data_IF_470222447645
#
_entry.id   IF_470222447645
#
_cell.length_a   1.000
_cell.length_b   1.000
_cell.length_c   1.000
_cell.angle_alpha   90.00
_cell.angle_beta   90.00
_cell.angle_gamma   90.00
#
_symmetry.space_group_name_H-M   'P 1'
#
loop_
_entity.id
_entity.type
_entity.pdbx_description
1 polymer ?
#
# COMPACT_ATOMS: atom_id res chain seq x y z
N UNK A 1 -24.58 10.28 9.79
CA UNK A 1 -23.73 10.43 8.16
C UNK A 1 -22.77 9.51 8.89
N UNK A 2 -22.90 8.62 8.29
CA UNK A 2 -20.98 7.20 8.63
C UNK A 2 -20.35 8.02 7.16
N UNK A 3 -18.90 8.50 7.93
CA UNK A 3 -17.73 8.82 7.26
C UNK A 3 -17.26 7.46 6.48
N UNK A 4 -16.37 7.82 5.56
CA UNK A 4 -15.50 6.95 5.16
C UNK A 4 -14.22 6.51 5.58
N UNK A 5 -13.82 7.19 6.28
CA UNK A 5 -13.03 7.71 7.40
C UNK A 5 -12.65 8.90 8.43
N UNK A 6 -13.02 8.65 9.80
CA UNK A 6 -12.71 9.47 10.69
C UNK A 6 -11.31 9.32 11.37
N UNK A 7 -10.73 10.25 10.31
CA UNK A 7 -8.87 10.44 10.68
C UNK A 7 -9.16 10.96 11.89
N UNK A 8 -9.98 12.11 12.54
CA UNK A 8 -9.83 12.60 13.61
C UNK A 8 -10.13 11.79 14.24
N UNK A 9 -10.84 11.03 14.57
CA UNK A 9 -11.65 10.06 15.66
C UNK A 9 -10.69 9.08 15.76
N UNK A 10 -9.71 7.84 14.63
CA UNK A 10 -8.68 7.43 14.80
C UNK A 10 -7.37 8.23 15.93
N UNK A 11 -6.99 9.20 15.53
CA UNK A 11 -6.35 10.14 16.07
C UNK A 11 -6.43 10.57 17.87
N UNK A 12 -8.00 10.43 17.82
CA UNK A 12 -8.16 10.93 19.15
C UNK A 12 -8.40 9.50 19.72
N UNK A 13 -8.09 8.50 19.46
CA UNK A 13 -7.93 7.03 19.97
C UNK A 13 -6.64 6.68 20.58
N UNK A 14 -5.86 7.51 20.12
CA UNK A 14 -4.36 7.87 20.82
C UNK A 14 -3.91 8.86 21.57
N UNK A 15 -4.56 9.99 21.41
CA UNK A 15 -4.18 11.11 21.96
C UNK A 15 -3.08 11.61 22.92
N UNK A 16 -3.76 10.80 24.15
CA UNK A 16 -2.98 11.68 25.11
C UNK A 16 -0.92 10.91 24.88
N UNK A 17 -1.02 9.12 23.95
CA UNK A 17 0.32 9.09 23.83
C UNK A 17 0.79 9.58 22.93
N UNK A 18 -0.47 10.24 22.04
CA UNK A 18 0.22 11.12 20.71
C UNK A 18 1.06 12.07 21.35
N UNK A 19 0.35 12.90 22.11
CA UNK A 19 0.54 13.88 23.06
C UNK A 19 2.30 14.23 22.83
N UNK A 20 2.16 13.29 24.35
CA UNK A 20 3.41 12.62 24.87
C UNK A 20 4.82 12.67 23.94
N UNK A 21 4.64 11.92 23.04
CA UNK A 21 5.44 11.72 21.64
C UNK A 21 5.78 13.10 21.22
N UNK A 22 4.86 14.12 21.03
CA UNK A 22 5.40 14.86 19.71
C UNK A 22 5.41 16.23 20.79
N UNK A 23 5.55 16.38 22.24
CA UNK A 23 6.15 17.13 22.97
C UNK A 23 7.28 16.75 23.16
N UNK A 24 7.72 15.12 23.74
CA UNK A 24 9.00 14.43 23.59
C UNK A 24 10.06 14.99 22.43
N UNK A 25 9.41 14.75 20.95
CA UNK A 25 10.56 15.75 19.95
C UNK A 25 10.65 16.86 20.21
N UNK A 26 9.49 17.76 20.46
CA UNK A 26 9.81 19.18 20.54
C UNK A 26 10.86 19.51 21.41
N UNK A 27 10.60 19.06 22.54
CA UNK A 27 11.45 19.85 23.67
C UNK A 27 12.86 18.87 23.51
N UNK A 28 13.10 17.75 23.17
CA UNK A 28 14.73 17.83 22.84
C UNK A 28 14.79 18.24 21.35
N UNK A 29 14.36 19.07 20.67
CA UNK A 29 14.76 19.82 19.70
C UNK A 29 15.37 19.22 18.51
N UNK A 30 14.90 18.23 18.28
CA UNK A 30 16.02 17.53 16.97
C UNK A 30 15.25 16.65 16.25
N UNK A 31 14.95 17.17 15.18
CA UNK A 31 14.03 17.08 14.08
C UNK A 31 13.55 16.06 12.97
N UNK A 32 15.14 15.39 12.84
CA UNK A 32 15.66 15.12 11.62
C UNK A 32 16.61 13.90 11.56
N UNK A 33 16.25 12.58 11.49
CA UNK A 33 17.17 11.87 11.96
C UNK A 33 17.89 11.63 13.16
N UNK A 34 17.12 11.60 14.03
CA UNK A 34 17.44 11.21 15.18
C UNK A 34 16.86 10.00 16.22
N UNK A 35 16.81 10.33 17.37
CA UNK A 35 16.64 8.71 18.02
C UNK A 35 14.52 8.35 17.71
N UNK A 36 13.43 9.66 18.17
CA UNK A 36 12.60 8.35 17.47
C UNK A 36 12.22 7.88 16.04
N UNK A 37 12.80 8.53 15.06
CA UNK A 37 13.40 7.32 13.95
C UNK A 37 13.96 6.29 13.68
N UNK A 38 15.15 6.54 14.51
CA UNK A 38 15.88 5.62 14.82
C UNK A 38 15.25 4.08 15.88
N UNK A 39 14.03 4.59 16.58
CA UNK A 39 13.60 3.59 17.02
C UNK A 39 12.34 3.12 16.82
N UNK A 40 11.29 3.96 16.01
CA UNK A 40 11.19 3.40 15.04
C UNK A 40 10.94 2.77 13.96
N UNK A 41 12.69 2.72 13.07
CA UNK A 41 13.19 2.12 12.26
C UNK A 41 12.92 0.56 12.92
N UNK A 42 13.75 0.43 14.10
CA UNK A 42 14.23 -1.00 14.54
C UNK A 42 13.01 -1.21 14.79
N UNK A 43 11.85 -0.39 15.50
CA UNK A 43 10.21 -1.63 15.46
C UNK A 43 9.12 -2.18 14.49
N UNK A 44 9.21 -1.01 13.52
CA UNK A 44 9.06 -1.76 12.47
C UNK A 44 10.08 -3.05 11.97
N UNK A 45 11.36 -2.58 11.42
CA UNK A 45 11.62 -3.84 11.12
C UNK A 45 11.57 -5.18 11.98
N UNK A 46 11.61 -5.00 13.20
CA UNK A 46 11.28 -6.52 13.96
C UNK A 46 9.62 -6.54 13.84
N UNK A 47 8.79 -6.04 13.93
CA UNK A 47 7.43 -5.92 13.65
C UNK A 47 7.14 -6.47 12.44
N UNK A 48 7.67 -6.44 10.94
CA UNK A 48 7.74 -6.77 9.09
C UNK A 48 8.30 -8.62 10.05
N UNK A 49 9.11 -8.24 10.40
CA UNK A 49 10.39 -9.56 10.48
C UNK A 49 11.76 -9.15 9.47
N UNK A 50 11.55 -8.26 9.24
CA UNK A 50 13.25 -8.03 8.46
C UNK A 50 14.07 -7.69 9.33
N UNK A 51 15.39 -7.70 8.62
CA UNK A 51 17.13 -6.54 9.29
C UNK A 51 16.55 -5.41 9.78
N UNK A 52 16.40 -5.01 8.43
CA UNK A 52 16.53 -3.14 8.57
C UNK A 52 15.17 -2.90 7.89
N UNK A 53 14.91 -1.68 8.33
CA UNK A 53 13.82 -0.21 7.89
C UNK A 53 14.56 0.61 7.94
N UNK A 54 14.07 1.42 6.69
CA UNK A 54 14.85 2.97 6.49
C UNK A 54 13.63 3.78 6.32
N UNK A 55 13.72 4.76 7.01
CA UNK A 55 12.19 5.65 7.04
C UNK A 55 12.80 6.80 5.30
N UNK A 56 11.91 7.12 5.04
CA UNK A 56 11.89 7.67 4.16
C UNK A 56 10.13 8.91 3.96
N UNK A 57 10.24 10.14 3.11
CA UNK A 57 9.06 10.67 2.88
C UNK A 57 7.82 10.53 2.58
N UNK A 58 7.77 9.51 1.74
CA UNK A 58 6.54 8.83 1.45
C UNK A 58 6.59 7.76 0.73
N UNK A 59 5.54 7.20 0.55
CA UNK A 59 5.13 5.61 -0.28
C UNK A 59 5.95 5.68 -1.79
N UNK A 60 5.77 6.73 -2.54
CA UNK A 60 6.37 6.85 -3.71
C UNK A 60 7.73 6.79 -3.75
N UNK A 61 8.09 7.47 -2.73
CA UNK A 61 9.68 7.83 -2.72
C UNK A 61 10.04 6.51 -2.11
N UNK A 62 9.74 5.24 -1.29
CA UNK A 62 9.98 4.27 -0.82
C UNK A 62 9.82 3.63 -1.90
N UNK A 63 9.22 3.36 -2.66
CA UNK A 63 9.66 2.67 -4.26
C UNK A 63 10.31 2.93 -5.39
N UNK A 64 10.94 4.09 -5.30
CA UNK A 64 11.53 5.22 -6.02
C UNK A 64 13.05 4.45 -5.85
N UNK A 65 13.29 4.91 -4.56
CA UNK A 65 14.79 4.69 -3.46
C UNK A 65 15.06 2.82 -3.96
N UNK A 66 14.13 2.29 -3.80
CA UNK A 66 14.07 0.60 -3.82
C UNK A 66 14.63 0.69 -5.15
N UNK A 67 13.80 1.12 -6.48
CA UNK A 67 14.66 0.96 -8.03
C UNK A 67 15.77 1.53 -8.10
N UNK A 68 15.53 2.53 -7.65
CA UNK A 68 17.54 3.48 -7.93
C UNK A 68 18.38 2.97 -6.89
N UNK A 69 18.09 2.30 -6.01
CA UNK A 69 19.49 1.33 -5.04
C UNK A 69 19.49 0.34 -6.13
N UNK A 70 18.47 0.04 -6.39
CA UNK A 70 19.08 -1.40 -7.25
C UNK A 70 19.57 -1.01 -8.76
N UNK A 71 18.89 0.33 -9.32
CA UNK A 71 20.19 0.41 -10.71
C UNK A 71 21.53 1.04 -9.78
N UNK A 72 21.61 1.49 -9.17
CA UNK A 72 23.26 2.13 -8.46
C UNK A 72 23.93 0.94 -8.14
N UNK A 73 23.03 -0.06 -7.62
CA UNK A 73 23.81 -1.75 -7.51
C UNK A 73 24.36 -2.51 -8.55
N UNK A 74 23.82 -2.03 -9.94
CA UNK A 74 23.60 -2.83 -11.24
C UNK A 74 22.84 -3.81 -10.89
N UNK A 75 21.92 -3.94 -10.27
CA UNK A 75 21.13 -4.97 -10.35
C UNK A 75 20.01 -5.22 -11.61
N UNK A 76 19.44 -4.05 -11.59
CA UNK A 76 18.80 -3.05 -12.52
C UNK A 76 19.19 -2.18 -13.76
N UNK A 77 19.02 -2.52 -15.01
CA UNK A 77 19.57 -1.33 -15.54
C UNK A 77 18.65 -0.58 -16.45
N UNK A 78 19.07 1.06 -16.52
CA UNK A 78 18.04 1.86 -17.01
C UNK A 78 17.61 1.47 -18.35
N UNK A 79 16.14 2.04 -18.13
CA UNK A 79 14.92 0.82 -19.61
C UNK A 79 15.06 -0.54 -19.17
N UNK A 80 15.03 -1.48 -18.42
CA UNK A 80 14.55 -3.09 -17.92
C UNK A 80 13.04 -2.51 -18.10
N UNK A 81 12.36 -3.34 -17.40
CA UNK A 81 10.94 -3.81 -17.58
C UNK A 81 10.48 -3.99 -16.44
N UNK A 82 9.90 -3.32 -15.83
CA UNK A 82 9.15 -4.34 -14.62
C UNK A 82 7.81 -4.51 -14.59
N UNK A 83 7.32 -6.31 -13.96
CA UNK A 83 6.33 -5.93 -14.31
C UNK A 83 5.76 -5.56 -12.86
N UNK A 84 4.35 -5.35 -13.25
CA UNK A 84 3.51 -4.36 -12.18
C UNK A 84 1.77 -4.67 -12.21
N UNK A 85 1.20 -4.81 -11.06
CA UNK A 85 -0.14 -4.95 -11.35
C UNK A 85 -0.56 -3.63 -12.05
N UNK A 86 -1.80 -4.16 -13.21
CA UNK A 86 -2.60 -3.02 -13.97
C UNK A 86 -3.82 -1.87 -12.73
N UNK A 87 -3.94 -3.11 -12.01
CA UNK A 87 -5.10 -2.65 -10.85
C UNK A 87 -4.00 -2.27 -9.66
N UNK A 88 -3.49 -0.62 -9.45
CA UNK A 88 -2.93 0.02 -8.48
C UNK A 88 -3.07 1.62 -8.21
N UNK A 89 -2.76 1.99 -7.67
CA UNK A 89 -2.16 3.16 -7.48
C UNK A 89 -1.28 4.00 -8.33
N UNK A 90 -1.61 4.84 -9.16
CA UNK A 90 -0.54 5.66 -9.84
C UNK A 90 1.10 5.82 -9.25
N UNK A 91 1.15 5.86 -8.09
CA UNK A 91 2.18 6.08 -7.63
C UNK A 91 3.59 4.61 -7.71
N UNK A 92 2.97 3.42 -7.91
CA UNK A 92 3.93 2.84 -8.33
C UNK A 92 4.25 2.58 -9.49
N UNK A 93 3.27 3.13 -10.38
CA UNK A 93 3.94 3.31 -12.03
C UNK A 93 4.78 4.85 -12.17
N UNK A 94 4.34 5.77 -11.38
CA UNK A 94 4.72 6.81 -11.50
C UNK A 94 6.93 6.83 -10.92
N UNK A 95 6.86 5.51 -9.93
CA UNK A 95 8.24 5.27 -9.26
C UNK A 95 8.94 4.67 -10.45
N UNK A 96 8.25 3.70 -11.21
CA UNK A 96 8.93 3.14 -12.23
C UNK A 96 9.26 4.26 -13.58
N UNK A 97 8.59 4.59 -13.46
CA UNK A 97 9.09 5.84 -14.76
C UNK A 97 9.96 6.51 -14.55
N UNK A 98 10.02 7.00 -13.57
CA UNK A 98 10.98 8.24 -12.96
C UNK A 98 11.89 7.81 -12.88
N UNK A 99 12.27 6.60 -12.66
CA UNK A 99 13.87 5.88 -12.68
C UNK A 99 14.12 4.84 -14.09
N UNK A 100 13.03 6.24 -14.67
CA UNK A 100 13.88 5.51 -16.17
C UNK A 100 13.48 3.88 -16.61
N UNK A 101 12.39 3.34 -15.92
CA UNK A 101 12.17 2.17 -16.33
C UNK A 101 10.69 1.79 -17.04
N UNK A 102 10.48 0.33 -17.43
CA UNK A 102 9.60 0.57 -18.27
C UNK A 102 8.20 -0.19 -17.72
N UNK A 103 7.23 0.23 -17.15
CA UNK A 103 5.90 -0.71 -16.37
C UNK A 103 5.52 -1.83 -17.73
N UNK A 104 5.49 -2.65 -16.93
CA UNK A 104 4.58 -4.24 -18.23
C UNK A 104 3.68 -4.35 -16.98
N UNK A 105 2.68 -4.01 -17.90
CA UNK A 105 1.17 -4.33 -16.70
C UNK A 105 0.92 -5.29 -16.97
N UNK A 106 0.24 -5.76 -15.92
CA UNK A 106 -0.16 -7.62 -15.50
C UNK A 106 -1.76 -7.23 -15.34
N UNK A 107 -2.43 -8.05 -16.17
CA UNK A 107 -3.84 -7.36 -15.86
C UNK A 107 -4.45 -8.32 -14.49
N UNK A 108 -5.71 -7.94 -13.85
CA UNK A 108 -6.22 -8.40 -12.38
C UNK A 108 -6.86 -9.25 -12.47
N UNK A 109 -7.17 -10.11 -11.31
CA UNK A 109 -7.97 -11.55 -11.32
C UNK A 109 -9.43 -10.88 -11.33
N UNK A 110 -10.50 -10.97 -11.73
CA UNK A 110 -11.29 -10.81 -11.08
C UNK A 110 -11.98 -11.16 -10.05
N UNK A 111 -11.73 -12.48 -9.39
CA UNK A 111 -12.08 -12.03 -8.07
C UNK A 111 -11.99 -11.67 -7.33
N UNK A 112 -10.79 -10.90 -7.01
CA UNK A 112 -10.01 -10.65 -6.09
C UNK A 112 -9.51 -9.11 -6.03
N UNK A 113 -9.57 -8.87 -7.69
CA UNK A 113 -8.42 -7.33 -7.92
C UNK A 113 -6.93 -7.78 -8.27
N UNK A 114 -6.58 -8.69 -7.19
CA UNK A 114 -4.67 -8.74 -7.42
C UNK A 114 -4.47 -8.93 -8.42
N UNK A 115 -2.71 -9.06 -8.91
CA UNK A 115 -2.11 -9.09 -10.13
C UNK A 115 -3.00 -10.79 -10.33
N UNK A 116 -2.79 -11.21 -11.73
CA UNK A 116 -3.03 -12.45 -12.54
C UNK A 116 -1.73 -13.10 -12.60
N UNK A 117 -1.48 -13.78 -11.61
CA UNK A 117 -0.28 -14.33 -11.72
C UNK A 117 0.11 -15.99 -13.47
N UNK A 118 -1.08 -16.14 -13.82
CA UNK A 118 -1.08 -17.06 -15.18
C UNK A 118 -0.79 -16.29 -16.35
N UNK A 119 -0.86 -14.81 -16.42
CA UNK A 119 -0.35 -13.84 -17.15
C UNK A 119 1.22 -13.58 -17.35
N UNK A 120 2.24 -13.86 -16.19
CA UNK A 120 3.41 -13.47 -16.27
C UNK A 120 4.10 -14.03 -17.27
N UNK A 121 4.57 -15.21 -17.51
CA UNK A 121 5.37 -16.10 -18.49
C UNK A 121 5.15 -15.83 -19.53
N UNK A 122 4.25 -15.22 -20.74
CA UNK A 122 3.72 -14.60 -22.02
C UNK A 122 3.86 -12.72 -21.45
N UNK A 123 4.29 -12.45 -20.32
CA UNK A 123 4.74 -10.88 -20.58
C UNK A 123 6.30 -10.39 -20.04
N UNK A 124 6.88 -11.84 -20.00
CA UNK A 124 7.94 -12.08 -20.20
C UNK A 124 9.28 -11.70 -20.78
N UNK A 125 9.92 -10.69 -21.06
CA UNK A 125 11.01 -10.47 -22.15
C UNK A 125 12.49 -10.74 -21.55
N UNK A 126 13.64 -10.67 -22.55
CA UNK A 126 15.11 -10.45 -21.81
C UNK A 126 15.45 -9.33 -21.26
N UNK A 127 14.58 -8.81 -20.68
CA UNK A 127 14.73 -6.53 -20.65
C UNK A 127 13.96 -6.93 -18.77
N UNK A 128 13.25 -7.51 -18.77
CA UNK A 128 12.72 -8.04 -17.49
C UNK A 128 13.58 -8.28 -16.30
N UNK A 129 13.42 -7.49 -15.20
CA UNK A 129 14.62 -7.43 -14.17
C UNK A 129 13.48 -7.53 -12.63
N UNK A 130 12.54 -7.14 -12.90
CA UNK A 130 11.73 -7.36 -10.92
C UNK A 130 10.73 -7.47 -11.62
N UNK A 131 9.43 -8.11 -10.86
CA UNK A 131 8.63 -8.14 -10.17
C UNK A 131 8.19 -7.00 -9.17
N UNK A 132 7.04 -5.83 -9.70
CA UNK A 132 7.04 -5.29 -8.34
C UNK A 132 4.99 -5.44 -8.24
N UNK A 133 5.11 -6.07 -7.14
CA UNK A 133 4.06 -6.95 -6.45
C UNK A 133 2.80 -5.73 -5.71
N UNK A 134 1.85 -5.34 -5.78
CA UNK A 134 0.98 -4.53 -4.97
C UNK A 134 0.16 -5.32 -4.06
N UNK A 135 -0.21 -5.51 -2.73
CA UNK A 135 -0.93 -5.51 -1.36
C UNK A 135 -2.19 -4.81 -1.95
N UNK A 136 -3.10 -4.69 -2.93
CA UNK A 136 -4.10 -3.75 -3.01
C UNK A 136 -5.25 -4.08 -2.45
N UNK A 137 -6.02 -3.08 -1.83
CA UNK A 137 -6.91 -2.77 -0.49
C UNK A 137 -6.39 -3.71 0.62
N UNK A 138 -5.07 -4.25 1.16
CA UNK A 138 -5.00 -4.54 2.46
C UNK A 138 -4.81 -6.21 1.99
N UNK A 139 -5.28 -6.69 1.00
CA UNK A 139 -4.85 -8.16 0.71
C UNK A 139 -3.61 -8.56 0.59
N UNK A 140 -3.57 -9.73 0.89
CA UNK A 140 -1.93 -10.52 0.46
C UNK A 140 -1.86 -10.85 -1.17
N UNK A 141 -1.43 -10.81 -1.39
CA UNK A 141 -1.30 -10.76 -3.38
C UNK A 141 0.25 -11.80 -3.61
N UNK A 142 1.19 -12.12 -2.36
CA UNK A 142 1.87 -13.09 -2.58
C UNK A 142 1.09 -14.56 -2.64
N UNK A 143 2.18 -15.21 -3.56
CA UNK A 143 2.05 -16.46 -3.55
C UNK A 143 2.90 -17.54 -3.44
N UNK A 144 2.97 -18.70 -3.75
CA UNK A 144 3.82 -19.61 -3.83
C UNK A 144 4.57 -19.66 -5.48
N UNK A 145 3.07 -19.46 -6.07
CA UNK A 145 3.72 -19.63 -7.98
C UNK A 145 4.67 -17.88 -8.57
N UNK A 146 4.21 -16.88 -8.07
CA UNK A 146 4.79 -15.46 -7.67
C UNK A 146 6.10 -15.76 -6.96
N UNK A 147 6.41 -16.63 -6.45
CA UNK A 147 7.93 -16.57 -5.51
C UNK A 147 8.39 -17.52 -6.58
N UNK A 148 7.98 -18.47 -7.05
CA UNK A 148 8.71 -19.54 -8.14
C UNK A 148 9.24 -18.76 -9.32
N UNK A 149 7.76 -18.18 -9.91
CA UNK A 149 8.14 -17.40 -11.04
C UNK A 149 9.34 -16.41 -10.55
N UNK A 150 9.29 -15.70 -9.72
CA UNK A 150 10.74 -14.72 -9.93
C UNK A 150 12.05 -15.40 -9.57
N UNK A 151 12.01 -16.63 -8.70
CA UNK A 151 13.01 -17.23 -8.85
C UNK A 151 13.79 -17.99 -9.80
N UNK A 152 12.58 -18.53 -10.57
CA UNK A 152 13.34 -19.15 -11.64
C UNK A 152 13.62 -18.68 -13.08
N UNK A 153 13.16 -17.38 -12.72
CA UNK A 153 13.40 -16.08 -14.00
C UNK A 153 14.76 -15.07 -13.41
N UNK A 154 15.36 -15.48 -11.97
CA UNK A 154 16.41 -14.36 -11.32
C UNK A 154 15.84 -12.94 -11.30
N UNK A 155 14.07 -13.04 -11.06
CA UNK A 155 13.73 -11.62 -10.98
C UNK A 155 14.12 -11.01 -9.75
N UNK A 156 14.19 -9.85 -9.38
CA UNK A 156 13.89 -9.18 -7.93
C UNK A 156 12.15 -9.23 -7.95
N UNK A 157 11.53 -9.38 -6.99
CA UNK A 157 10.60 -9.37 -5.67
C UNK A 157 10.48 -8.31 -4.83
N UNK A 158 9.73 -7.21 -5.93
CA UNK A 158 9.51 -6.16 -4.72
C UNK A 158 8.16 -5.87 -4.08
N UNK A 159 8.03 -5.84 -2.89
CA UNK A 159 6.51 -5.82 -2.84
C UNK A 159 5.99 -4.04 -1.96
N UNK A 160 5.31 -3.45 -2.76
CA UNK A 160 4.52 -2.26 -2.36
C UNK A 160 3.12 -2.80 -1.80
N UNK A 161 3.62 -2.58 -0.49
CA UNK A 161 3.45 -2.55 0.96
C UNK A 161 2.39 -1.59 1.59
N UNK A 162 1.95 -0.50 0.36
CA UNK A 162 1.78 0.95 1.43
C UNK A 162 -0.09 0.02 1.83
N UNK A 163 -0.42 -0.82 1.34
CA UNK A 163 -1.88 -0.72 1.82
C UNK A 163 -2.33 -1.96 2.86
N UNK A 164 -1.27 -2.69 2.91
CA UNK A 164 -1.28 -3.95 3.64
C UNK A 164 -0.32 -3.93 5.07
N UNK A 165 -0.24 -2.84 5.81
CA UNK A 165 0.15 -3.08 6.82
C UNK A 165 -0.31 -4.26 8.06
N UNK A 166 0.98 -5.16 8.30
CA UNK A 166 0.15 -6.05 9.13
C UNK A 166 -0.66 -7.40 8.59
N UNK A 167 -0.57 -7.37 7.32
CA UNK A 167 -0.79 -8.39 6.61
C UNK A 167 -0.05 -9.65 6.72
N UNK A 168 -0.51 -10.42 6.25
CA UNK A 168 0.50 -12.05 6.74
C UNK A 168 -0.31 -12.63 5.63
N UNK A 169 1.26 -13.52 5.08
CA UNK A 169 1.45 -14.82 4.41
C UNK A 169 1.50 -15.87 5.09
N UNK A 170 0.69 -17.03 5.09
CA UNK A 170 0.83 -17.49 6.66
C UNK A 170 1.49 -17.33 8.09
N UNK A 171 2.79 -17.40 8.07
CA UNK A 171 3.27 -17.02 9.83
C UNK A 171 4.12 -15.80 9.42
N UNK A 172 4.03 -15.17 8.35
CA UNK A 172 4.99 -14.04 7.73
C UNK A 172 4.68 -12.70 7.49
N UNK A 173 4.91 -11.63 8.17
CA UNK A 173 4.06 -10.38 7.10
C UNK A 173 4.52 -9.76 5.80
N UNK A 174 3.35 -9.59 5.55
CA UNK A 174 4.09 -8.82 3.96
C UNK A 174 4.82 -7.82 4.35
N UNK A 175 5.85 -7.17 3.70
CA UNK A 175 6.63 -6.69 4.14
C UNK A 175 7.90 -6.90 3.88
N UNK A 176 8.09 -8.39 4.27
CA UNK A 176 9.03 -9.16 4.51
C UNK A 176 9.18 -10.48 3.23
N UNK A 177 8.30 -10.21 2.81
CA UNK A 177 8.10 -12.18 1.66
C UNK A 177 9.39 -11.41 -0.06
N UNK A 178 9.20 -10.28 -0.03
CA UNK A 178 10.22 -10.17 -1.54
C UNK A 178 11.52 -9.61 -1.27
N UNK A 179 12.67 -9.32 -1.81
CA UNK A 179 13.96 -8.87 -1.74
C UNK A 179 13.93 -7.49 -1.06
N UNK A 180 12.99 -6.65 -1.11
CA UNK A 180 12.45 -5.21 -0.01
C UNK A 180 10.50 -4.93 -0.44
N UNK A 181 10.37 -4.29 0.37
CA UNK A 181 9.08 -3.49 0.60
C UNK A 181 9.44 -1.95 0.28
N UNK A 182 8.25 -1.41 0.05
CA UNK A 182 7.76 0.17 0.41
C UNK A 182 6.52 0.00 0.85
N UNK A 183 7.00 0.92 1.79
CA UNK A 183 5.84 1.27 2.71
C UNK A 183 5.52 2.79 2.78
N UNK A 184 3.85 3.25 3.00
CA UNK A 184 3.25 4.30 3.37
C UNK A 184 2.64 4.49 4.23
N UNK A 185 3.12 5.70 4.90
CA UNK A 185 2.53 6.01 6.31
C UNK A 185 1.56 7.52 6.08
N UNK A 186 1.33 7.90 4.84
CA UNK A 186 -0.16 8.43 4.53
C UNK A 186 -1.13 8.92 5.32
N UNK A 187 -1.87 9.46 6.21
CA UNK A 187 -2.78 9.63 7.55
C UNK A 187 -3.79 8.31 7.08
N UNK A 188 -4.27 8.25 6.07
CA UNK A 188 -5.37 7.25 5.84
C UNK A 188 -5.43 5.80 5.66
N UNK A 189 -3.53 5.53 6.03
CA UNK A 189 -3.19 4.06 6.24
C UNK A 189 -3.71 3.59 7.33
N UNK A 190 -3.37 2.33 6.74
CA UNK A 190 -3.54 1.34 8.60
C UNK A 190 -2.86 1.42 9.65
N UNK A 191 -1.52 1.90 9.25
CA UNK A 191 -0.50 2.59 10.15
C UNK A 191 0.17 4.12 9.14
N UNK A 192 -1.23 5.19 9.96
CA UNK A 192 -0.81 6.24 9.28
C UNK A 192 -0.11 7.60 9.77
N UNK A 193 0.78 8.01 9.77
CA UNK A 193 1.36 9.43 10.19
C UNK A 193 0.02 10.38 10.21
N UNK A 194 0.89 11.90 11.36
CA UNK A 194 -0.11 12.94 10.95
C UNK A 194 0.27 13.58 9.86
N UNK A 195 1.27 13.48 8.64
CA UNK A 195 1.37 13.99 7.55
C UNK A 195 1.97 12.68 6.50
N UNK A 196 2.73 13.19 5.53
CA UNK A 196 3.38 12.64 4.92
C UNK A 196 4.53 11.66 5.76
N UNK A 197 4.76 10.19 4.97
CA UNK A 197 5.86 9.43 5.92
C UNK A 197 6.06 8.03 5.29
N UNK A 198 6.91 7.60 4.76
CA UNK A 198 7.13 5.99 4.50
C UNK A 198 8.37 5.34 4.91
N UNK A 199 8.74 4.14 4.11
CA UNK A 199 9.88 3.08 4.81
C UNK A 199 9.71 2.35 3.53
N UNK A 200 10.97 2.02 3.86
CA UNK A 200 11.51 0.36 2.76
C UNK A 200 12.19 -0.65 3.99
N UNK A 201 11.81 -1.41 3.75
CA UNK A 201 11.58 -2.22 4.88
C UNK A 201 12.69 -3.76 3.73
N UNK A 202 13.98 -4.45 4.65
CA UNK A 202 14.72 -5.48 3.66
C UNK A 202 15.47 -6.30 4.49
N UNK A 203 15.99 -7.27 4.00
CA UNK A 203 17.15 -8.08 4.49
C UNK A 203 18.31 -8.14 3.85
N UNK A 204 18.60 -6.97 2.95
CA UNK A 204 19.71 -6.90 2.41
C UNK A 204 20.50 -5.95 3.07
N UNK A 205 21.45 -5.90 3.19
CA UNK A 205 22.32 -4.41 4.15
C UNK A 205 22.97 -3.71 3.48
N UNK A 206 23.39 -4.13 2.29
CA UNK A 206 23.81 -3.13 1.08
C UNK A 206 22.53 -2.36 0.44
N UNK A 207 21.63 -2.72 0.28
CA UNK A 207 20.13 -1.95 -0.45
C UNK A 207 19.99 -0.86 0.99
N UNK A 208 19.82 -1.81 2.19
CA UNK A 208 19.20 -0.86 3.40
C UNK A 208 20.40 0.31 3.26
N UNK A 209 21.62 0.51 3.43
CA UNK A 209 22.48 1.53 3.40
C UNK A 209 22.10 2.24 1.71
N UNK A 210 22.37 1.96 0.98
CA UNK A 210 22.55 2.34 -0.58
C UNK A 210 21.04 3.11 0.01
N UNK A 211 20.06 3.04 -0.14
CA UNK A 211 18.92 3.58 -0.01
C UNK A 211 18.64 4.82 1.04
N UNK A 212 19.57 4.51 2.22
CA UNK A 212 19.55 5.32 3.50
C UNK A 212 20.74 6.73 2.96
N UNK A 213 21.32 6.17 2.06
CA UNK A 213 22.64 7.43 1.52
C UNK A 213 21.83 8.19 0.65
N UNK A 214 21.08 7.14 -0.64
CA UNK A 214 19.80 8.11 -1.60
C UNK A 214 19.19 8.76 -0.64
N UNK A 215 18.39 8.88 0.06
CA UNK A 215 17.48 9.35 0.35
C UNK A 215 17.98 10.43 1.27
N UNK A 216 19.36 11.18 1.79
CA UNK A 216 19.74 11.77 2.13
C UNK A 216 20.78 12.53 1.56
N UNK A 217 20.32 13.07 -0.06
CA UNK A 217 21.34 13.65 -1.40
C UNK A 217 22.60 12.64 -1.52
N UNK A 218 22.56 11.32 -1.22
CA UNK A 218 23.32 10.41 -1.55
C UNK A 218 24.69 10.82 -0.61
N UNK A 219 24.53 11.07 0.27
CA UNK A 219 25.82 11.17 1.42
C UNK A 219 26.07 10.22 2.14
N UNK A 220 27.23 9.41 1.94
CA UNK A 220 28.28 8.91 2.24
C UNK A 220 28.84 8.96 4.13
N UNK A 221 29.33 10.26 3.78
CA UNK A 221 29.43 10.91 5.32
C UNK A 221 29.46 12.59 5.38
N UNK A 222 29.46 12.97 6.51
CA UNK A 222 28.85 14.77 5.98
C UNK A 222 29.73 15.49 5.23
N UNK A 223 28.80 15.97 4.33
CA UNK A 223 29.51 16.61 3.08
C UNK A 223 30.30 15.99 2.60
N UNK A 224 30.15 14.74 2.14
CA UNK A 224 30.53 13.62 0.76
C UNK A 224 29.42 13.12 0.24
N UNK A 225 29.12 13.33 -0.93
CA UNK A 225 28.26 12.36 -1.68
C UNK A 225 28.47 11.87 -2.64
N UNK A 226 28.30 10.33 -2.33
CA UNK A 226 29.16 9.21 -3.47
C UNK A 226 28.02 8.98 -4.38
N UNK A 227 26.71 9.38 -4.25
CA UNK A 227 25.67 9.00 -5.14
C UNK A 227 24.90 10.49 -5.89
N UNK A 228 23.96 10.22 -6.54
CA UNK A 228 22.99 11.28 -6.96
C UNK A 228 21.88 11.18 -5.98
N UNK A 229 21.67 11.22 -5.12
CA UNK A 229 20.23 11.28 -4.30
C UNK A 229 19.47 12.41 -4.21
N UNK A 230 18.68 12.50 -3.31
CA UNK A 230 17.68 12.77 -3.07
C UNK A 230 17.39 13.50 -1.61
N UNK A 231 16.24 14.56 -1.22
CA UNK A 231 15.68 14.37 0.12
C UNK A 231 14.68 14.07 0.21
N UNK A 232 14.82 12.77 0.86
CA UNK A 232 13.49 12.02 1.20
C UNK A 232 13.65 11.20 2.73
N UNK A 233 12.90 11.60 3.82
CA UNK A 233 13.40 11.77 4.86
C UNK A 233 12.05 11.40 5.64
N UNK A 234 11.70 10.46 6.90
CA UNK A 234 11.06 10.85 7.81
C UNK A 234 11.00 11.53 9.02
N UNK A 235 10.14 12.10 9.28
CA UNK A 235 10.52 13.30 10.05
C UNK A 235 10.63 12.43 11.58
N UNK A 236 11.07 13.19 12.86
CA UNK A 236 11.21 12.54 13.90
C UNK A 236 9.55 12.66 14.68
N UNK A 237 8.77 13.71 14.36
CA UNK A 237 7.66 13.80 14.77
C UNK A 237 6.61 12.72 14.02
N UNK A 238 6.87 12.03 12.60
CA UNK A 238 6.22 11.29 12.27
C UNK A 238 6.38 9.95 12.83
N UNK A 239 7.65 9.57 13.20
CA UNK A 239 7.94 8.59 13.29
C UNK A 239 7.94 8.22 15.13
N UNK A 240 7.61 9.81 15.93
CA UNK A 240 7.38 9.26 17.19
C UNK A 240 5.82 8.69 17.42
N UNK A 241 5.06 9.17 16.48
CA UNK A 241 3.64 8.93 16.23
C UNK A 241 3.08 7.88 15.80
N UNK A 242 3.87 7.56 14.38
CA UNK A 242 4.36 6.17 13.98
C UNK A 242 4.62 5.47 15.13
N UNK A 243 5.03 5.18 16.08
CA UNK A 243 5.88 4.37 17.34
C UNK A 243 4.45 4.15 18.32
N UNK A 244 3.87 5.26 18.74
CA UNK A 244 2.72 5.00 19.06
C UNK A 244 1.43 3.77 18.81
N UNK A 245 1.25 4.15 17.71
CA UNK A 245 0.15 3.53 16.79
C UNK A 245 0.87 2.27 16.27
N UNK A 246 2.00 2.09 15.92
CA UNK A 246 2.01 0.24 15.76
C UNK A 246 2.20 -0.41 16.95
N UNK A 247 2.36 0.04 18.21
CA UNK A 247 1.55 -0.66 19.24
C UNK A 247 0.46 -1.46 18.97
N UNK A 248 -0.41 -0.59 18.41
CA UNK A 248 -1.75 -0.98 18.05
C UNK A 248 -2.47 -1.36 17.53
N UNK A 249 -1.32 -1.22 15.64
CA UNK A 249 -1.93 -1.93 14.35
C UNK A 249 -2.53 -3.26 14.19
N UNK A 250 -2.41 -4.22 15.31
CA UNK A 250 -2.68 -5.70 15.12
C UNK A 250 -4.36 -5.74 16.03
N UNK A 251 -4.49 -4.59 16.80
CA UNK A 251 -5.64 -5.11 17.14
C UNK A 251 -6.50 -3.65 16.48
N UNK A 252 -5.98 -2.46 15.78
CA UNK A 252 -6.81 -2.04 14.73
C UNK A 252 -7.21 -2.81 13.60
N UNK A 253 -6.56 -3.56 13.42
CA UNK A 253 -6.55 -4.57 11.81
C UNK A 253 -7.56 -5.71 12.60
N UNK A 254 -7.54 -6.24 13.53
CA UNK A 254 -9.01 -7.05 13.98
C UNK A 254 -10.24 -6.32 13.45
N UNK A 255 -9.95 -4.96 14.56
CA UNK A 255 -11.67 -4.54 14.21
C UNK A 255 -12.04 -4.59 13.02
N UNK A 256 -11.24 -4.00 12.00
CA UNK A 256 -11.08 -3.94 10.71
C UNK A 256 -11.89 -5.44 10.34
N UNK A 257 -11.56 -6.09 10.24
CA UNK A 257 -12.06 -7.92 9.95
C UNK A 257 -13.34 -7.96 10.51
N UNK A 258 -13.47 -7.42 11.82
CA UNK A 258 -14.56 -8.04 13.03
C UNK A 258 -15.67 -7.33 11.52
N UNK A 259 -15.61 -5.86 11.61
CA UNK A 259 -16.44 -5.23 10.33
C UNK A 259 -16.27 -5.44 9.01
N UNK A 260 -15.11 -5.73 8.35
CA UNK A 260 -15.58 -6.38 7.07
C UNK A 260 -16.26 -8.19 7.10
N UNK A 261 -15.83 -8.75 8.12
CA UNK A 261 -16.98 -9.89 8.29
C UNK A 261 -18.04 -9.37 8.26
N UNK A 262 -18.62 -8.96 9.01
CA UNK A 262 -20.21 -8.27 9.11
C UNK A 262 -20.54 -7.76 8.05
N UNK A 263 -19.85 -7.10 7.10
CA UNK A 263 -20.24 -7.05 5.94
C UNK A 263 -20.53 -7.97 5.03
N UNK A 264 -20.06 -8.65 5.32
CA UNK A 264 -19.98 -10.31 4.06
C UNK A 264 -20.82 -11.19 4.47
N UNK A 265 -21.28 -11.20 5.44
CA UNK A 265 -22.30 -11.84 6.63
C UNK A 265 -23.77 -11.38 6.27
N UNK A 266 -23.92 -10.05 5.57
CA UNK A 266 -25.21 -9.28 6.05
C UNK A 266 -25.77 -8.84 4.61
N UNK A 267 -24.68 -8.25 4.42
CA UNK A 267 -24.57 -7.65 2.43
C UNK A 267 -25.43 -9.17 1.66
N UNK A 268 -26.41 -8.64 1.34
CA UNK A 268 -27.39 -9.55 0.40
C UNK A 268 -27.79 -9.00 -1.08
N UNK A 269 -27.75 -7.75 -1.25
CA UNK A 269 -27.90 -7.13 -2.32
C UNK A 269 -27.43 -8.21 -3.84
N UNK A 270 -28.02 -8.38 -4.51
CA UNK A 270 -27.91 -9.22 -5.57
C UNK A 270 -27.34 -8.80 -6.78
N UNK A 271 -27.10 -7.32 -6.45
CA UNK A 271 -26.57 -5.95 -7.74
C UNK A 271 -25.30 -5.64 -7.07
N UNK A 272 -24.73 -6.11 -5.90
CA UNK A 272 -23.74 -6.16 -5.40
C UNK A 272 -22.91 -7.54 -5.09
N UNK A 273 -21.46 -7.22 -5.75
CA UNK A 273 -20.60 -8.23 -5.88
C UNK A 273 -19.43 -7.85 -4.77
N UNK A 274 -19.51 -8.69 -3.99
CA UNK A 274 -18.15 -8.81 -2.67
C UNK A 274 -16.96 -9.31 -2.67
N UNK A 275 -16.03 -8.71 -2.03
CA UNK A 275 -14.21 -9.15 -2.67
C UNK A 275 -14.51 -10.68 -2.57
N UNK A 276 -13.70 -11.63 -2.76
CA UNK A 276 -13.17 -13.35 -2.60
C UNK A 276 -12.17 -12.73 -1.73
N UNK A 277 -12.17 -13.25 -0.53
CA UNK A 277 -11.23 -13.80 0.63
C UNK A 277 -10.64 -15.01 0.58
N UNK A 278 -9.31 -15.05 1.25
CA UNK A 278 -8.49 -16.18 1.58
C UNK A 278 -9.08 -16.33 2.75
N UNK A 279 -9.17 -17.88 3.06
CA UNK A 279 -9.30 -18.60 4.18
C UNK A 279 -8.74 -18.37 5.00
N UNK A 280 -6.99 -17.51 5.28
CA UNK A 280 -6.61 -16.80 6.13
C UNK A 280 -6.89 -15.86 6.64
N UNK A 281 -7.51 -15.59 7.74
CA UNK A 281 -8.18 -14.00 7.83
C UNK A 281 -7.02 -13.00 8.37
N UNK A 282 -5.76 -13.49 8.48
CA UNK A 282 -4.56 -12.45 8.72
C UNK A 282 -3.96 -12.15 6.90
N UNK A 283 -4.38 -13.33 6.26
CA UNK A 283 -3.87 -12.39 4.72
C UNK A 283 -4.85 -11.26 3.92
N UNK A 284 -6.09 -10.27 5.27
CA UNK A 284 -6.54 -9.00 4.85
C UNK A 284 -6.00 -8.22 5.95
N UNK A 285 -6.03 -7.01 5.34
CA UNK A 285 -6.18 -5.88 7.02
C UNK A 285 -7.15 -4.96 6.46
N UNK A 286 -7.90 -5.13 5.44
CA UNK A 286 -9.49 -4.66 5.25
C UNK A 286 -8.38 -2.83 4.71
N UNK A 287 -7.76 -2.61 4.21
CA UNK A 287 -7.56 -0.99 4.24
C UNK A 287 -8.36 0.00 3.74
N UNK A 288 -9.15 -1.16 3.08
CA UNK A 288 -10.52 -0.79 1.94
C UNK A 288 -11.28 -2.11 1.72
N UNK A 289 -12.36 -2.03 1.54
CA UNK A 289 -13.90 -3.06 1.56
C UNK A 289 -14.34 -2.44 0.14
N UNK A 290 -13.41 -2.45 -0.98
CA UNK A 290 -13.97 -2.92 -2.57
C UNK A 290 -15.22 -3.50 -2.42
N UNK A 291 -16.22 -3.39 -2.99
CA UNK A 291 -17.85 -3.93 -3.42
C UNK A 291 -17.46 -3.69 -5.16
N UNK A 292 -18.03 -4.00 -6.02
CA UNK A 292 -18.23 -4.10 -6.99
C UNK A 292 -20.27 -3.66 -7.37
N UNK A 293 -20.44 -2.96 -8.60
CA UNK A 293 -21.85 -3.08 -9.13
C UNK A 293 -21.89 -2.57 -10.29
N UNK A 294 -22.52 -2.94 -11.14
CA UNK A 294 -22.43 -2.29 -12.86
C UNK A 294 -22.87 -0.56 -12.73
N UNK A 295 -23.82 -0.22 -12.03
CA UNK A 295 -24.38 0.92 -11.80
C UNK A 295 -23.62 1.77 -10.39
N UNK A 296 -22.57 1.38 -10.38
CA UNK A 296 -21.76 1.93 -9.05
C UNK A 296 -21.99 3.30 -8.60
N UNK A 297 -22.30 4.22 -9.86
CA UNK A 297 -22.51 6.13 -9.42
C UNK A 297 -24.06 6.19 -9.23
N UNK A 298 -24.83 5.35 -9.13
CA UNK A 298 -25.99 5.52 -9.11
C UNK A 298 -26.07 4.77 -7.34
N UNK A 299 -25.45 3.29 -7.16
CA UNK A 299 -25.31 3.51 -5.97
C UNK A 299 -24.92 4.17 -5.07
N UNK A 300 -23.51 4.86 -5.56
CA UNK A 300 -23.24 5.69 -4.48
C UNK A 300 -23.81 6.70 -4.61
N UNK A 301 -24.76 7.04 -5.48
CA UNK A 301 -25.44 8.48 -5.41
C UNK A 301 -26.76 7.46 -3.99
N UNK A 302 -27.15 6.75 -4.33
CA UNK A 302 -27.93 6.54 -3.20
C UNK A 302 -27.53 5.99 -1.42
N UNK A 303 -26.39 5.52 -1.49
CA UNK A 303 -25.58 5.53 -0.43
C UNK A 303 -25.64 7.03 0.22
N UNK A 304 -25.21 7.90 -0.46
CA UNK A 304 -25.02 9.11 0.03
C UNK A 304 -26.35 10.00 0.41
N UNK A 305 -27.49 9.76 -0.10
CA UNK A 305 -28.92 10.20 0.17
C UNK A 305 -29.09 9.19 1.82
N UNK A 306 -28.80 8.32 2.39
CA UNK A 306 -28.88 7.46 3.32
C UNK A 306 -27.91 7.48 4.25
N UNK A 307 -26.80 8.84 4.00
CA UNK A 307 -26.12 9.29 4.80
C UNK A 307 -24.61 8.44 5.05
N UNK A 308 -24.37 7.78 3.75
CA UNK A 308 -22.92 7.06 3.76
C UNK A 308 -22.34 7.60 2.90
N UNK A 309 -21.07 7.74 3.27
CA UNK A 309 -19.88 8.35 2.80
C UNK A 309 -19.07 6.93 1.86
N UNK A 310 -18.40 7.18 0.69
CA UNK A 310 -17.85 6.08 -0.05
C UNK A 310 -16.88 6.66 -0.92
N UNK A 311 -15.58 5.78 -0.90
CA UNK A 311 -14.82 6.33 -2.26
C UNK A 311 -14.43 5.47 -3.42
N UNK A 312 -13.76 5.69 -3.81
CA UNK A 312 -14.01 5.32 -5.47
C UNK A 312 -11.81 4.48 -5.62
N UNK A 313 -11.39 3.47 -5.83
CA UNK A 313 -10.06 3.32 -5.73
C UNK A 313 -9.91 1.67 -6.78
N UNK A 314 -9.71 2.61 -8.02
CA UNK A 314 -9.81 4.28 -8.17
C UNK A 314 -10.45 4.14 -9.50
N UNK A 315 -10.99 5.47 -9.91
CA UNK A 315 -12.12 6.39 -11.08
C UNK A 315 -11.43 5.74 -12.63
N UNK A 316 -9.77 5.95 -12.72
CA UNK A 316 -9.30 5.56 -13.70
C UNK A 316 -8.29 4.69 -13.50
N UNK A 317 -7.93 3.54 -14.34
CA UNK A 317 -6.41 2.79 -14.26
C UNK A 317 -5.24 3.50 -15.23
N UNK A 318 -3.70 3.30 -14.33
CA UNK A 318 -2.73 4.31 -14.67
C UNK A 318 -2.48 3.88 -16.05
N UNK A 319 -2.71 2.89 -16.73
CA UNK A 319 -2.48 3.03 -18.51
C UNK A 319 -3.55 3.93 -19.21
N UNK A 320 -4.68 4.44 -18.47
CA UNK A 320 -5.86 5.31 -18.87
C UNK A 320 -5.51 6.65 -18.89
N UNK A 321 -4.98 6.78 -17.58
CA UNK A 321 -4.58 8.09 -17.00
C UNK A 321 -4.09 8.85 -18.22
N UNK A 322 -4.24 10.52 -17.89
CA UNK A 322 -3.84 11.50 -19.13
C UNK A 322 -2.42 11.48 -19.58
N UNK A 323 -1.71 11.35 -18.52
CA UNK A 323 -0.30 11.48 -18.32
C UNK A 323 0.52 10.07 -19.27
N UNK A 324 0.07 9.04 -19.12
CA UNK A 324 0.12 7.62 -19.30
C UNK A 324 -0.31 7.34 -20.69
N UNK A 325 -1.39 7.87 -21.68
CA UNK A 325 -2.46 7.64 -22.11
C UNK A 325 -1.61 7.60 -23.61
N UNK A 326 -0.70 8.27 -23.64
CA UNK A 326 0.17 8.55 -25.46
C UNK A 326 0.95 7.51 -25.43
N UNK A 327 1.43 6.41 -23.83
CA UNK A 327 2.33 5.80 -23.94
C UNK A 327 1.46 4.36 -23.94
N UNK A 328 0.46 3.97 -23.54
CA UNK A 328 0.37 3.12 -22.38
C UNK A 328 -1.64 2.52 -23.07
N UNK A 329 -2.23 3.82 -23.22
CA UNK A 329 -3.54 3.96 -23.58
C UNK A 329 -3.82 2.76 -24.93
N UNK A 330 -2.91 2.38 -25.83
CA UNK A 330 -3.38 1.06 -26.22
C UNK A 330 -3.48 -0.12 -25.95
N UNK A 331 -3.20 -0.27 -24.77
CA UNK A 331 -3.44 -1.34 -23.88
C UNK A 331 -4.92 -1.83 -23.93
N UNK A 332 -5.06 -3.02 -23.43
CA UNK A 332 -6.38 -3.34 -23.56
C UNK A 332 -6.68 -4.53 -22.47
N UNK A 333 -6.41 -4.36 -21.09
CA UNK A 333 -6.89 -5.10 -19.76
C UNK A 333 -8.05 -4.80 -19.13
N UNK A 334 -9.09 -5.66 -19.67
CA UNK A 334 -10.17 -5.91 -19.79
C UNK A 334 -10.98 -6.16 -18.55
N UNK A 335 -9.93 -6.69 -17.58
CA UNK A 335 -10.43 -7.18 -16.13
C UNK A 335 -9.80 -6.20 -15.21
N UNK A 336 -9.01 -5.09 -15.20
CA UNK A 336 -8.61 -3.94 -14.66
C UNK A 336 -9.46 -2.55 -15.01
N UNK A 337 -9.77 -2.81 -16.28
CA UNK A 337 -10.84 -1.56 -16.89
C UNK A 337 -12.12 -1.67 -16.15
N UNK A 338 -12.59 -2.87 -16.09
CA UNK A 338 -13.80 -2.80 -15.67
C UNK A 338 -14.08 -3.07 -14.22
N UNK A 339 -13.11 -3.49 -13.12
CA UNK A 339 -12.61 -3.44 -11.97
C UNK A 339 -12.68 -1.52 -11.46
N UNK A 340 -12.04 -0.72 -12.02
CA UNK A 340 -12.19 0.74 -12.25
C UNK A 340 -13.26 1.01 -12.67
N UNK A 341 -14.36 0.32 -13.58
CA UNK A 341 -15.84 0.91 -13.79
C UNK A 341 -16.62 0.46 -12.69
N UNK A 342 -16.66 -0.40 -11.75
CA UNK A 342 -17.39 -0.74 -11.10
C UNK A 342 -17.31 -0.88 -9.46
N UNK A 343 -15.90 -0.52 -9.13
CA UNK A 343 -15.40 -0.76 -7.81
C UNK A 343 -15.62 0.67 -7.01
N UNK A 344 -16.70 0.09 -5.90
CA UNK A 344 -16.79 1.30 -5.06
C UNK A 344 -16.82 0.79 -3.35
N UNK A 345 -15.74 1.50 -3.05
CA UNK A 345 -15.11 1.07 -1.60
C UNK A 345 -15.63 1.78 -0.17
N UNK A 346 -16.63 0.74 0.60
CA UNK A 346 -17.90 0.61 1.88
C UNK A 346 -16.38 1.50 2.70
N UNK A 347 -17.55 2.38 3.30
CA UNK A 347 -15.83 2.68 4.86
C UNK A 347 -16.01 1.40 5.69
N UNK A 348 -15.23 1.61 6.13
CA UNK A 348 -14.20 0.97 6.71
C UNK A 348 -13.01 1.53 7.79
N UNK A 349 -13.08 1.31 9.04
CA UNK A 349 -11.97 1.43 10.05
C UNK A 349 -12.16 1.34 11.25
N UNK A 350 -10.73 1.29 11.86
CA UNK A 350 -10.92 0.80 13.71
C UNK A 350 -11.34 1.74 14.48
N UNK A 351 -12.29 2.52 13.89
CA UNK A 351 -12.89 3.12 15.41
C UNK A 351 -14.43 3.36 14.64
N UNK A 352 -15.07 2.34 13.89
CA UNK A 352 -16.39 2.40 13.36
C UNK A 352 -16.78 1.32 14.01
N UNK A 353 -17.55 1.72 14.41
CA UNK A 353 -19.29 0.99 15.50
C UNK A 353 -20.04 0.18 14.31
N UNK A 354 -20.18 -1.03 15.05
CA UNK A 354 -21.42 -2.05 14.75
C UNK A 354 -22.66 -1.24 14.07
N UNK A 355 -22.91 -0.27 14.69
CA UNK A 355 -24.34 0.50 14.48
C UNK A 355 -23.92 0.78 12.96
N UNK A 356 -22.69 2.02 12.98
CA UNK A 356 -22.13 2.32 12.01
C UNK A 356 -22.30 1.05 10.48
N UNK A 357 -21.83 0.02 11.12
CA UNK A 357 -21.71 -0.93 10.12
C UNK A 357 -23.34 -1.64 9.22
N UNK A 358 -24.14 -1.30 10.13
CA UNK A 358 -25.62 -2.13 10.06
C UNK A 358 -26.24 -0.69 9.34
N UNK A 359 -25.65 0.59 9.29
CA UNK A 359 -26.77 1.56 8.52
C UNK A 359 -25.68 1.19 7.06
N UNK A 360 -24.80 0.78 6.94
CA UNK A 360 -24.28 1.26 5.60
C UNK A 360 -25.15 -0.38 5.23
N UNK A 361 -24.99 -1.40 5.88
CA UNK A 361 -25.66 -3.19 5.84
C UNK A 361 -26.86 -2.73 5.00
N UNK A 362 -28.05 -1.86 5.82
CA UNK A 362 -29.06 -1.49 5.23
C UNK A 362 -29.46 -1.17 4.35
N UNK A 363 -28.40 0.10 3.99
CA UNK A 363 -28.56 0.95 2.84
C UNK A 363 -28.07 0.33 1.89
N UNK A 364 -27.15 -0.39 1.63
CA UNK A 364 -26.98 -1.22 0.28
C UNK A 364 -27.86 -2.33 0.13
N UNK A 365 -28.40 -2.84 1.22
CA UNK A 365 -29.85 -3.87 0.94
C UNK A 365 -30.72 -2.85 0.37
N UNK A 366 -31.04 -2.23 0.21
CA UNK A 366 -32.08 -1.35 0.06
C UNK A 366 -31.81 -0.50 -1.40
N UNK A 367 -30.76 -0.01 -2.10
CA UNK A 367 -30.84 -0.05 -2.87
C UNK A 367 -31.30 -1.06 -4.21
N UNK A 368 -31.85 -0.66 -5.44
CA UNK A 368 -33.18 -1.46 -6.48
C UNK A 368 -32.61 -0.63 -7.60
N UNK A 369 -32.40 -1.40 -8.67
CA UNK A 369 -32.64 -1.02 -10.34
C UNK A 369 -33.84 0.07 -10.36
#
# INVERSE_FOLDING_TARGET
MVKFLDIKKVTASYQSQIHEALLSVADEGWYVQGKALAAFEKSYAQYTGTTHCVGCGNGLDAISLVLKAYIEMGRIKPGDDILVSANTFIATILAITENGLNPVFVDAKDCDGQMDEALLEGLLTSKTSALLLVHLYGACAYNERIAHFCKVNHLLLIEDNAQAHGCMYQQQRTGSLGDAAAHSFYPGKNLGALGDGGAVTTNDSLLAQTIRELSNYGQSEKYKHDRCGCNSRLDEIQAAVLSVKLKHLDEANAHRRLIANYYRTQISNPLVSLPKVSCDENAHVYHLFPIRCDKRDELQSHLKQHGVETGIHYPVPPHKQNCYNSLYGHLCLPVTERIHAEELSLPISPVMTLDEAKQVVDAVNAFRK
#
